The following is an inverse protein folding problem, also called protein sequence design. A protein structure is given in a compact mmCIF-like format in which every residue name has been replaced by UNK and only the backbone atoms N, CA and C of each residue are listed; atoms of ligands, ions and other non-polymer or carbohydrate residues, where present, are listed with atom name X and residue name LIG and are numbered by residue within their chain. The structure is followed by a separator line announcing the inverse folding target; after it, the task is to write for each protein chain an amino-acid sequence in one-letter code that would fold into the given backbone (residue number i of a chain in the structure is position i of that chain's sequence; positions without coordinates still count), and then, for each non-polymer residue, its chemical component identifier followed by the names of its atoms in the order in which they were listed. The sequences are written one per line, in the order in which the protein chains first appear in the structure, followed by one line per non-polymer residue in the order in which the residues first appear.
data_IF_305658235144
#
_entry.id   IF_305658235144
#
_cell.length_a   1.000
_cell.length_b   1.000
_cell.length_c   1.000
_cell.angle_alpha   90.00
_cell.angle_beta   90.00
_cell.angle_gamma   90.00
#
_symmetry.space_group_name_H-M   'P 1'
#
loop_
_entity.id
_entity.type
_entity.pdbx_description
1 polymer ?
#
# COMPACT_ATOMS: atom_id res chain seq x y z
N UNK A 1 6.92 -10.87 6.49
CA UNK A 1 6.12 -9.41 5.75
C UNK A 1 5.66 -10.70 4.04
N UNK A 2 4.32 -10.05 4.20
CA UNK A 2 3.65 -10.48 2.90
C UNK A 2 3.40 -9.69 2.22
N UNK A 3 3.70 -9.91 0.82
CA UNK A 3 3.56 -8.77 -0.67
C UNK A 3 2.07 -8.95 -0.70
N UNK A 4 1.46 -7.37 -0.97
CA UNK A 4 -0.14 -7.62 -1.64
C UNK A 4 0.04 -6.41 -2.67
N UNK A 5 0.22 -6.30 -3.77
CA UNK A 5 0.16 -5.68 -4.80
C UNK A 5 -1.33 -5.33 -5.37
N UNK A 6 -1.49 -4.19 -5.45
CA UNK A 6 -3.25 -3.73 -5.60
C UNK A 6 -3.00 -3.02 -6.91
N UNK A 7 -2.80 -3.67 -8.48
CA UNK A 7 -2.53 -3.45 -9.56
C UNK A 7 -3.73 -3.86 -10.64
N UNK A 8 -3.79 -3.28 -11.75
CA UNK A 8 -4.80 -3.87 -12.36
C UNK A 8 -5.17 -5.25 -12.83
N UNK A 9 -3.60 -5.69 -13.24
CA UNK A 9 -3.18 -6.89 -13.95
C UNK A 9 -3.29 -8.13 -12.61
N UNK A 10 -3.26 -7.71 -11.33
CA UNK A 10 -3.45 -8.55 -10.16
C UNK A 10 -4.75 -9.40 -10.37
N UNK A 11 -5.88 -8.29 -10.67
CA UNK A 11 -7.70 -8.61 -10.47
C UNK A 11 -8.69 -8.10 -11.44
N UNK A 12 -8.24 -8.73 -12.79
CA UNK A 12 -8.68 -7.84 -13.86
C UNK A 12 -10.17 -8.22 -14.13
N UNK A 13 -10.99 -8.78 -13.55
CA UNK A 13 -12.08 -9.42 -14.42
C UNK A 13 -13.60 -9.09 -13.79
N UNK A 14 -13.77 -7.77 -13.33
CA UNK A 14 -15.16 -7.16 -12.42
C UNK A 14 -15.46 -6.02 -11.52
N UNK A 15 -14.21 -5.07 -11.35
CA UNK A 15 -14.41 -3.60 -11.18
C UNK A 15 -13.79 -3.47 -9.64
N UNK A 16 -13.79 -2.01 -9.51
CA UNK A 16 -12.74 -1.33 -8.97
C UNK A 16 -13.32 -2.01 -6.93
N UNK A 17 -14.72 -2.26 -6.85
CA UNK A 17 -14.93 -2.93 -5.21
C UNK A 17 -14.50 -4.40 -5.56
N UNK A 18 -14.51 -5.06 -6.52
CA UNK A 18 -14.01 -6.51 -6.75
C UNK A 18 -12.32 -6.56 -6.69
N UNK A 19 -12.12 -6.11 -6.90
CA UNK A 19 -10.58 -5.66 -6.73
C UNK A 19 -10.24 -5.47 -5.10
N UNK A 20 -10.77 -4.49 -4.32
CA UNK A 20 -10.64 -3.89 -3.28
C UNK A 20 -11.11 -5.41 -2.34
N UNK A 21 -12.38 -6.08 -2.79
CA UNK A 21 -12.54 -7.26 -1.98
C UNK A 21 -11.26 -8.17 -2.08
N UNK A 22 -11.07 -8.82 -2.95
CA UNK A 22 -9.84 -9.87 -3.79
C UNK A 22 -8.70 -9.34 -2.57
N UNK A 23 -8.09 -8.65 -2.71
CA UNK A 23 -7.20 -7.78 -2.03
C UNK A 23 -7.14 -7.92 -0.15
N UNK A 24 -8.22 -7.41 -0.05
CA UNK A 24 -8.56 -7.99 1.41
C UNK A 24 -8.53 -9.15 2.54
N UNK A 25 -8.69 -10.07 0.68
CA UNK A 25 -9.46 -11.73 1.08
C UNK A 25 -8.11 -12.21 1.49
N UNK A 26 -6.83 -11.71 0.59
CA UNK A 26 -5.91 -12.02 0.46
C UNK A 26 -4.73 -11.25 1.49
N UNK A 27 -4.96 -10.38 2.55
CA UNK A 27 -4.29 -10.13 3.16
C UNK A 27 -4.98 -11.32 4.42
N UNK A 28 -6.08 -11.14 4.64
CA UNK A 28 -6.61 -11.58 5.80
C UNK A 28 -6.07 -13.58 5.60
N UNK A 29 -5.75 -13.81 4.02
CA UNK A 29 -5.43 -15.07 4.21
C UNK A 29 -3.54 -14.99 4.57
N UNK A 30 -3.04 -14.23 4.09
CA UNK A 30 -1.68 -14.04 4.66
C UNK A 30 -1.37 -13.62 5.96
N UNK A 31 -2.24 -13.00 6.53
CA UNK A 31 -2.11 -13.44 8.36
C UNK A 31 -2.47 -14.53 9.01
N UNK A 32 -3.50 -15.10 8.09
CA UNK A 32 -3.67 -16.65 8.47
C UNK A 32 -2.82 -17.57 8.79
N UNK A 33 -2.08 -17.35 7.54
CA UNK A 33 -0.80 -18.22 7.60
C UNK A 33 0.61 -17.79 8.35
N UNK A 34 0.06 -16.46 8.82
CA UNK A 34 1.21 -16.26 9.84
C UNK A 34 2.49 -14.71 9.54
N UNK A 35 1.75 -14.32 8.21
CA UNK A 35 1.92 -12.87 8.05
C UNK A 35 1.87 -11.51 9.13
N UNK A 36 3.04 -11.17 9.61
CA UNK A 36 2.91 -10.05 10.81
C UNK A 36 2.85 -8.61 10.09
N UNK A 37 3.14 -8.18 9.04
CA UNK A 37 3.18 -7.47 8.07
C UNK A 37 2.32 -7.45 6.97
N UNK A 38 1.58 -7.11 6.57
CA UNK A 38 1.49 -6.68 4.98
C UNK A 38 2.06 -5.69 4.19
N UNK A 39 2.57 -5.97 3.33
CA UNK A 39 3.08 -4.47 2.13
C UNK A 39 2.13 -4.89 1.17
N UNK A 40 1.70 -2.90 1.38
CA UNK A 40 0.88 -3.11 0.56
C UNK A 40 1.31 -1.87 -0.88
N UNK A 41 1.52 -2.21 -2.25
CA UNK A 41 2.40 -1.20 -3.52
C UNK A 41 1.19 -1.15 -4.31
N UNK A 42 0.79 0.30 -4.38
CA UNK A 42 -0.27 0.19 -6.08
C UNK A 42 0.25 0.36 -7.43
N UNK A 43 1.78 0.88 -7.14
CA UNK A 43 2.46 0.36 -8.30
C UNK A 43 3.73 -0.43 -8.48
N UNK A 44 3.66 -1.22 -10.05
CA UNK A 44 4.74 -1.71 -10.10
C UNK A 44 6.28 -1.53 -10.27
N UNK A 45 7.15 -1.87 -9.06
CA UNK A 45 8.32 -1.68 -9.67
C UNK A 45 9.02 -3.00 -10.34
N UNK A 46 8.77 -3.27 -11.19
CA UNK A 46 9.24 -4.08 -12.00
C UNK A 46 10.06 -3.66 -12.91
N UNK A 47 10.90 -4.23 -13.84
CA UNK A 47 11.84 -3.06 -14.79
C UNK A 47 10.41 -3.34 -16.25
N UNK A 48 10.23 -2.00 -16.78
CA UNK A 48 9.73 -1.54 -17.87
C UNK A 48 8.30 -1.13 -17.34
N UNK A 49 8.17 -1.61 -16.26
CA UNK A 49 6.39 -0.66 -15.67
C UNK A 49 6.29 0.78 -16.01
N UNK A 50 5.22 1.05 -16.39
CA UNK A 50 4.55 2.78 -16.34
C UNK A 50 4.84 3.25 -15.15
N UNK A 51 5.07 4.42 -14.90
CA UNK A 51 4.82 5.18 -13.48
C UNK A 51 3.19 5.56 -13.44
N UNK A 52 2.66 5.10 -12.33
CA UNK A 52 1.21 5.28 -12.12
C UNK A 52 0.96 6.90 -11.51
N UNK A 53 0.09 7.57 -11.87
CA UNK A 53 -0.04 8.81 -11.02
C UNK A 53 -0.42 9.14 -9.78
N UNK A 54 -0.13 9.98 -9.14
CA UNK A 54 -0.33 9.81 -7.88
C UNK A 54 -1.81 9.72 -7.37
N UNK A 55 -2.81 10.04 -8.09
CA UNK A 55 -4.13 9.91 -7.84
C UNK A 55 -4.69 8.41 -8.03
N UNK A 56 -3.86 8.08 -8.78
CA UNK A 56 -4.29 6.12 -9.24
C UNK A 56 -3.82 5.86 -8.45
N UNK A 57 -2.85 5.94 -7.75
CA UNK A 57 -2.31 4.92 -6.67
C UNK A 57 -2.99 5.48 -5.35
N UNK A 58 -3.39 6.66 -5.14
CA UNK A 58 -4.03 6.88 -3.91
C UNK A 58 -5.71 5.58 -3.81
N UNK A 59 -6.05 6.24 -5.28
CA UNK A 59 -7.86 5.28 -5.63
C UNK A 59 -7.10 3.66 -4.99
N UNK A 60 -5.58 3.13 -5.09
CA UNK A 60 -6.02 1.54 -5.13
C UNK A 60 -5.22 1.38 -3.68
N UNK A 61 -4.83 2.07 -3.15
CA UNK A 61 -3.89 1.71 -1.93
C UNK A 61 -4.97 1.51 -0.38
N UNK A 62 -5.24 3.07 -0.47
CA UNK A 62 -5.78 4.00 0.63
C UNK A 62 -7.66 3.08 0.89
N UNK A 63 -8.41 2.84 -0.02
CA UNK A 63 -9.56 2.00 0.23
C UNK A 63 -8.71 0.63 0.81
N UNK A 64 -7.82 -0.32 0.54
CA UNK A 64 -7.62 -1.42 0.90
C UNK A 64 -6.68 -1.31 2.59
N UNK A 65 -5.72 -0.54 2.24
CA UNK A 65 -5.33 0.04 3.66
C UNK A 65 -6.19 -0.18 4.93
N UNK A 66 -7.50 0.75 4.53
CA UNK A 66 -8.93 0.68 5.50
C UNK A 66 -9.36 -0.17 5.79
N UNK A 67 -9.76 -1.25 4.80
CA UNK A 67 -10.60 -2.30 4.38
C UNK A 67 -9.57 -3.41 5.49
N UNK A 68 -8.63 -3.63 5.34
CA UNK A 68 -7.47 -4.56 6.10
C UNK A 68 -7.58 -3.85 8.22
N UNK A 69 -7.39 -2.00 7.84
CA UNK A 69 -7.54 -2.17 9.40
C UNK A 69 -8.56 -2.17 9.99
N UNK A 70 -9.84 -2.06 9.64
CA UNK A 70 -10.94 -2.89 9.77
C UNK A 70 -11.21 -3.89 10.35
N UNK A 71 -10.48 -4.97 9.92
CA UNK A 71 -10.55 -6.16 10.38
C UNK A 71 -9.18 -7.00 11.23
N UNK A 72 -8.13 -6.24 11.20
CA UNK A 72 -6.99 -6.70 11.33
C UNK A 72 -5.84 -5.73 12.18
N UNK A 73 -5.90 -5.95 13.30
CA UNK A 73 -4.62 -5.32 14.16
C UNK A 73 -3.24 -5.00 13.41
N UNK A 74 -3.29 -6.35 12.52
CA UNK A 74 -1.80 -6.73 11.43
C UNK A 74 -1.07 -5.56 11.48
N UNK A 75 0.14 -5.51 11.32
CA UNK A 75 1.55 -4.23 10.80
C UNK A 75 1.26 -4.14 9.30
N UNK A 76 0.64 -2.74 8.57
CA UNK A 76 0.96 -2.46 7.35
C UNK A 76 2.06 -1.71 6.74
N UNK A 77 2.27 -2.03 5.79
CA UNK A 77 3.58 -1.06 5.30
C UNK A 77 3.07 -1.12 4.06
N UNK A 78 3.09 0.70 3.55
CA UNK A 78 3.06 0.97 2.04
C UNK A 78 4.31 1.24 1.57
N UNK A 79 4.17 0.27 0.31
CA UNK A 79 5.26 0.61 -0.79
C UNK A 79 5.33 1.85 -1.30
N UNK A 80 5.55 2.73 -1.31
CA UNK A 80 5.28 3.79 -2.45
C UNK A 80 6.93 4.94 -1.94
N UNK A 81 6.84 5.58 -2.93
CA UNK A 81 7.86 6.62 -3.20
C UNK A 81 6.86 8.09 -2.99
N UNK A 82 6.10 8.31 -3.17
CA UNK A 82 5.25 9.23 -3.64
C UNK A 82 4.77 9.99 -1.50
N UNK A 83 5.43 11.23 -1.66
CA UNK A 83 4.84 11.74 -0.24
C UNK A 83 3.41 11.86 -0.15
N UNK A 84 2.29 12.50 -1.31
CA UNK A 84 1.34 12.38 -0.93
C UNK A 84 0.22 11.05 -0.57
N UNK A 85 1.35 9.95 -1.01
CA UNK A 85 0.43 8.29 -0.57
C UNK A 85 0.72 8.05 0.47
N UNK A 86 2.36 8.62 1.14
CA UNK A 86 2.66 8.23 2.51
C UNK A 86 1.82 8.74 3.39
N UNK A 87 1.58 9.55 3.44
CA UNK A 87 0.61 10.60 4.44
C UNK A 87 -0.63 10.11 4.18
N UNK A 88 -1.19 9.72 3.31
CA UNK A 88 -2.95 9.17 2.84
C UNK A 88 -3.35 7.89 3.51
N UNK A 89 -1.88 6.84 3.24
CA UNK A 89 -1.84 5.62 3.60
C UNK A 89 -1.72 5.73 4.99
N UNK A 90 -1.01 5.87 5.93
CA UNK A 90 -0.96 6.22 7.41
C UNK A 90 -1.86 6.81 7.98
N UNK A 91 -2.37 8.19 7.75
CA UNK A 91 -3.89 8.77 7.81
C UNK A 91 -5.10 7.24 7.53
N UNK A 92 -4.80 6.33 6.83
CA UNK A 92 -5.41 5.26 6.70
C UNK A 92 -5.77 4.18 7.66
N UNK A 93 -4.48 4.30 8.16
CA UNK A 93 -4.18 2.96 8.92
C UNK A 93 -3.09 1.99 8.72
N UNK A 94 -2.27 2.39 8.06
CA UNK A 94 -0.53 2.01 7.74
C UNK A 94 0.28 2.34 8.96
N UNK A 95 1.57 1.88 9.03
CA UNK A 95 2.29 1.85 10.15
C UNK A 95 3.75 2.20 9.72
N UNK A 96 3.90 1.96 8.32
CA UNK A 96 5.07 1.37 7.72
C UNK A 96 5.28 2.01 6.75
N UNK A 97 6.41 2.97 5.97
CA UNK A 97 6.98 3.57 4.81
C UNK A 97 7.76 2.22 4.17
N UNK A 98 7.88 1.73 3.21
CA UNK A 98 8.64 1.25 2.80
C UNK A 98 8.75 1.89 1.29
N UNK A 99 9.70 2.70 1.48
CA UNK A 99 10.19 3.42 0.13
C UNK A 99 11.40 2.82 -0.41
N UNK A 100 11.37 2.22 -1.76
CA UNK A 100 11.79 1.25 -2.93
C UNK A 100 13.53 2.73 -3.13
N UNK A 101 12.85 4.01 -3.02
CA UNK A 101 13.74 4.96 -3.84
C UNK A 101 14.45 5.99 -2.23
N UNK A 102 14.54 5.42 -1.35
CA UNK A 102 15.03 5.92 0.37
C UNK A 102 15.24 7.85 0.51
N UNK A 103 13.44 7.64 0.19
CA UNK A 103 12.78 9.12 0.19
C UNK A 103 13.61 10.15 -0.49
N UNK A 104 14.20 10.00 -1.42
CA UNK A 104 14.70 10.48 -2.45
C UNK A 104 14.02 11.24 -3.43
N UNK A 105 12.65 11.59 -2.97
CA UNK A 105 11.40 12.19 -3.79
C UNK A 105 11.19 13.23 -3.43
N UNK A 106 11.25 14.30 -4.19
CA UNK A 106 10.87 15.86 -3.30
C UNK A 106 9.55 15.39 -2.43
N UNK A 107 9.90 15.97 -1.11
CA UNK A 107 8.83 16.49 0.00
C UNK A 107 8.72 14.44 0.95
N UNK A 108 9.47 13.88 0.42
CA UNK A 108 9.45 12.35 0.91
C UNK A 108 10.01 12.05 2.41
N UNK A 109 11.12 12.80 2.50
CA UNK A 109 11.97 12.96 3.83
C UNK A 109 11.43 13.70 4.69
N UNK A 110 10.53 14.84 4.67
CA UNK A 110 9.51 15.53 5.35
C UNK A 110 8.31 15.20 5.25
N UNK A 111 7.90 14.23 4.86
CA UNK A 111 6.48 13.62 5.14
C UNK A 111 6.93 12.51 5.94
N UNK A 112 7.65 11.85 5.82
CA UNK A 112 8.35 10.24 6.80
C UNK A 112 8.44 11.05 8.01
N UNK A 113 8.99 12.47 7.99
CA UNK A 113 9.80 12.75 9.45
C UNK A 113 8.21 13.37 10.04
N UNK A 114 7.41 14.00 9.52
CA UNK A 114 5.89 14.20 10.18
C UNK A 114 5.19 13.29 10.67
N UNK A 115 5.06 12.02 9.86
CA UNK A 115 4.46 10.76 10.19
C UNK A 115 4.98 10.23 11.50
N UNK A 116 5.96 10.19 11.88
CA UNK A 116 6.12 9.82 12.99
C UNK A 116 6.69 8.14 12.86
N UNK A 117 6.24 7.46 12.01
CA UNK A 117 5.94 6.22 11.85
C UNK A 117 7.71 5.20 11.45
N UNK A 118 7.73 4.05 11.01
CA UNK A 118 8.94 3.32 10.81
C UNK A 118 8.95 3.10 9.39
N UNK A 119 10.62 3.75 8.91
CA UNK A 119 10.76 2.96 7.25
C UNK A 119 11.47 2.44 6.99
#
# INVERSE_FOLDING_TARGET
MGILNVTPDSFSDGGAFIAEDAAVAQAMHMVKEGASIIDIGGESTRPGAAAVSVDEELQRVVPVVEAIRKQSDVLISVDTSKPSVMNAAIQAGASIINDVRALQEEGALEAAAQLNVSI
#
